data_IF_310522764039
#
_entry.id   IF_310522764039
#
_cell.length_a   1.000
_cell.length_b   1.000
_cell.length_c   1.000
_cell.angle_alpha   90.00
_cell.angle_beta   90.00
_cell.angle_gamma   90.00
#
_symmetry.space_group_name_H-M   'P 1'
#
loop_
_entity.id
_entity.type
_entity.pdbx_description
1 polymer ?
#
# COMPACT_ATOMS: atom_id res chain seq x y z
N UNK A 1 7.08 16.78 -1.48
CA UNK A 1 6.25 16.44 -0.24
C UNK A 1 5.83 18.02 -0.03
N UNK A 2 4.49 18.83 -0.50
CA UNK A 2 4.48 20.07 -0.21
C UNK A 2 4.34 20.24 1.37
N UNK A 3 4.26 21.44 2.09
CA UNK A 3 4.47 21.81 3.46
C UNK A 3 3.31 21.57 4.23
N UNK A 4 2.13 21.65 3.20
CA UNK A 4 0.52 21.22 3.80
C UNK A 4 0.82 19.24 4.36
N UNK A 5 1.31 18.89 3.44
CA UNK A 5 1.25 16.62 3.38
C UNK A 5 2.86 16.95 4.21
N UNK A 6 3.29 17.53 4.57
CA UNK A 6 4.69 17.14 5.44
C UNK A 6 3.83 17.33 7.06
N UNK A 7 3.12 18.59 7.12
CA UNK A 7 2.37 18.79 8.35
C UNK A 7 1.78 17.55 8.49
N UNK A 8 0.81 17.69 7.80
CA UNK A 8 -0.69 16.74 7.93
C UNK A 8 -0.28 15.52 8.46
N UNK A 9 0.96 14.45 7.84
CA UNK A 9 1.46 12.88 8.30
C UNK A 9 2.38 13.28 9.57
N UNK A 10 2.64 14.26 9.96
CA UNK A 10 3.58 14.34 11.18
C UNK A 10 2.30 14.88 12.18
N UNK A 11 1.09 15.18 12.09
CA UNK A 11 0.16 15.41 13.01
C UNK A 11 -0.30 14.28 12.95
N UNK A 12 -0.68 13.62 12.05
CA UNK A 12 -1.42 11.59 11.93
C UNK A 12 -0.25 11.03 12.79
N UNK A 13 0.71 11.32 12.62
CA UNK A 13 1.60 10.00 13.37
C UNK A 13 1.78 10.90 15.11
N UNK A 14 1.70 11.52 15.33
CA UNK A 14 1.73 12.13 16.41
C UNK A 14 0.75 12.23 17.36
N UNK A 15 -0.63 11.35 16.62
CA UNK A 15 -2.08 12.03 17.14
C UNK A 15 -2.77 13.28 17.68
N UNK A 16 -2.03 14.02 17.01
CA UNK A 16 -2.15 15.38 16.67
C UNK A 16 -3.75 15.77 15.93
N UNK A 17 -4.77 16.12 16.44
CA UNK A 17 -6.02 16.55 15.85
C UNK A 17 -5.23 17.42 14.46
N UNK A 18 -5.96 17.09 13.44
CA UNK A 18 -6.37 17.38 11.90
C UNK A 18 -7.48 18.19 11.57
N UNK A 19 -8.09 17.79 12.05
CA UNK A 19 -9.83 18.43 12.23
C UNK A 19 -10.34 19.09 13.76
N UNK A 20 -11.02 20.56 13.71
CA UNK A 20 -11.32 20.52 15.12
C UNK A 20 -12.09 20.06 15.73
N UNK A 21 -13.35 19.13 14.99
CA UNK A 21 -13.78 18.52 15.85
C UNK A 21 -14.74 17.15 14.82
N UNK A 22 -14.86 16.05 15.56
CA UNK A 22 -15.51 14.57 15.26
C UNK A 22 -16.90 15.17 14.25
N UNK A 23 -17.21 15.08 13.36
CA UNK A 23 -17.98 15.28 12.27
C UNK A 23 -18.46 14.02 11.75
N UNK A 24 -19.76 14.54 10.68
CA UNK A 24 -20.44 13.24 9.81
C UNK A 24 -19.55 13.59 8.37
N UNK A 25 -18.89 12.66 7.60
CA UNK A 25 -18.44 12.71 6.88
C UNK A 25 -18.67 13.30 5.47
N UNK A 26 -18.47 14.46 4.95
CA UNK A 26 -19.28 15.32 4.61
C UNK A 26 -19.67 14.68 2.43
N UNK A 27 -18.43 13.49 2.42
CA UNK A 27 -18.33 12.78 1.25
C UNK A 27 -19.21 11.70 1.42
N UNK A 28 -19.05 10.93 2.04
CA UNK A 28 -19.85 9.42 2.20
C UNK A 28 -21.37 9.67 3.40
N UNK A 29 -21.75 10.95 4.31
CA UNK A 29 -22.59 10.88 4.38
C UNK A 29 -23.23 9.94 5.84
N UNK A 30 -21.78 8.97 5.67
CA UNK A 30 -22.72 7.37 6.33
C UNK A 30 -21.93 7.33 7.68
N UNK A 31 -20.53 8.07 7.35
CA UNK A 31 -19.45 7.19 8.87
C UNK A 31 -18.85 9.08 9.24
N UNK A 32 -18.17 8.69 10.93
CA UNK A 32 -17.95 9.66 11.68
C UNK A 32 -16.38 10.17 10.80
N UNK A 33 -16.37 11.27 10.49
CA UNK A 33 -15.24 11.78 10.08
C UNK A 33 -14.41 12.22 11.68
N UNK A 34 -13.97 11.46 12.26
CA UNK A 34 -12.46 11.96 13.08
C UNK A 34 -11.90 12.44 13.20
N UNK A 35 -11.52 13.52 14.36
CA UNK A 35 -10.81 14.89 14.57
C UNK A 35 -9.00 14.35 13.87
N UNK A 36 -8.93 12.92 13.78
CA UNK A 36 -7.60 12.80 14.11
C UNK A 36 -7.60 12.39 12.20
N UNK A 37 -8.66 11.97 11.70
CA UNK A 37 -8.87 11.54 10.25
C UNK A 37 -8.56 10.17 9.96
N UNK A 38 -8.94 9.34 10.84
CA UNK A 38 -8.48 8.20 10.07
C UNK A 38 -9.58 7.34 9.42
N UNK A 39 -11.14 8.15 9.34
CA UNK A 39 -11.69 8.23 8.44
C UNK A 39 -11.78 8.57 6.73
N UNK A 40 -11.13 9.97 6.67
CA UNK A 40 -10.51 10.38 5.85
C UNK A 40 -9.30 9.24 4.83
N UNK A 41 -8.86 8.46 5.40
CA UNK A 41 -8.15 6.97 4.72
C UNK A 41 -8.45 6.39 4.49
N UNK A 42 -10.28 6.11 4.41
CA UNK A 42 -10.58 5.11 4.37
C UNK A 42 -11.93 4.93 3.26
N UNK A 43 -12.55 6.04 3.49
CA UNK A 43 -13.78 6.79 2.61
C UNK A 43 -13.83 6.64 1.28
N UNK A 44 -14.13 5.21 1.12
CA UNK A 44 -14.35 4.88 -0.44
C UNK A 44 -15.03 5.62 -1.67
N UNK A 45 -15.92 6.76 -0.98
CA UNK A 45 -16.53 7.29 -2.10
C UNK A 45 -15.82 8.54 -2.21
N UNK A 46 -14.42 8.44 -1.78
CA UNK A 46 -13.87 9.97 -2.11
C UNK A 46 -13.11 9.36 -3.38
N UNK A 47 -13.33 10.45 -4.05
CA UNK A 47 -12.28 10.55 -5.44
C UNK A 47 -10.79 10.26 -5.30
N UNK A 48 -10.38 9.59 -6.04
CA UNK A 48 -8.87 9.28 -5.70
C UNK A 48 -8.49 8.23 -3.97
N UNK A 49 -9.52 7.68 -3.62
CA UNK A 49 -9.36 6.84 -2.92
C UNK A 49 -7.84 5.65 -2.66
N UNK A 50 -8.27 5.21 -3.79
CA UNK A 50 -6.67 4.48 -4.10
C UNK A 50 -5.37 5.18 -4.64
N UNK A 51 -5.28 6.28 -4.51
CA UNK A 51 -4.06 7.06 -5.05
C UNK A 51 -2.94 7.08 -4.15
N UNK A 52 -3.16 6.48 -2.89
CA UNK A 52 -1.86 6.41 -1.58
C UNK A 52 -1.50 4.69 -2.45
N UNK A 53 -2.51 3.90 -2.58
CA UNK A 53 -2.42 2.44 -3.09
C UNK A 53 -1.53 2.41 -4.65
N UNK A 54 -2.13 3.18 -5.47
CA UNK A 54 -1.33 3.83 -7.25
C UNK A 54 -0.08 4.29 -7.03
N UNK A 55 0.07 5.42 -6.07
CA UNK A 55 0.95 6.08 -5.83
C UNK A 55 2.62 4.76 -4.92
N UNK A 56 2.45 4.35 -4.39
CA UNK A 56 3.61 3.21 -3.73
C UNK A 56 3.03 1.83 -4.69
N UNK A 57 2.29 1.51 -5.58
CA UNK A 57 2.95 0.75 -6.87
C UNK A 57 3.32 1.81 -7.70
N UNK A 58 3.44 2.53 -8.48
CA UNK A 58 4.29 3.38 -9.04
C UNK A 58 5.51 3.59 -8.24
N UNK A 59 5.41 3.80 -7.43
CA UNK A 59 7.21 3.91 -6.92
C UNK A 59 7.89 2.60 -6.52
N UNK A 60 7.33 1.17 -6.30
CA UNK A 60 7.68 0.06 -6.74
C UNK A 60 7.93 -0.15 -7.82
N UNK A 61 7.22 0.04 -8.96
CA UNK A 61 7.73 -0.12 -10.17
C UNK A 61 9.04 0.37 -10.74
N UNK A 62 9.07 1.55 -10.17
CA UNK A 62 10.25 2.63 -10.55
C UNK A 62 11.79 2.39 -9.25
N UNK A 63 11.58 0.97 -8.60
CA UNK A 63 12.53 0.75 -7.81
C UNK A 63 12.80 -0.54 -8.13
N UNK A 64 11.71 -1.58 -8.78
CA UNK A 64 12.56 -2.51 -9.75
C UNK A 64 13.09 -2.14 -10.81
N UNK A 65 12.30 -1.15 -11.69
CA UNK A 65 13.14 -0.89 -13.15
C UNK A 65 14.69 -0.47 -12.52
N UNK A 66 14.61 0.54 -11.60
CA UNK A 66 16.37 1.08 -11.10
C UNK A 66 16.95 -0.53 -10.74
N UNK A 67 16.57 -1.21 -10.04
CA UNK A 67 17.09 -2.81 -9.67
C UNK A 67 17.17 -3.86 -10.96
N UNK A 68 16.94 -2.63 -12.25
CA UNK A 68 17.06 -4.23 -13.43
C UNK A 68 15.97 -5.14 -13.87
N UNK A 69 15.17 -5.46 -12.54
CA UNK A 69 14.19 -6.28 -12.92
C UNK A 69 12.87 -6.00 -13.49
N UNK A 70 12.88 -6.63 -14.76
CA UNK A 70 11.83 -6.74 -15.44
C UNK A 70 10.15 -6.91 -15.04
N UNK A 71 9.41 -6.35 -15.07
CA UNK A 71 8.14 -6.19 -14.22
C UNK A 71 6.84 -5.20 -14.89
N UNK A 72 5.91 -5.62 -14.94
CA UNK A 72 4.98 -5.13 -16.22
C UNK A 72 3.41 -4.96 -14.50
N UNK A 73 3.34 -3.08 -14.69
CA UNK A 73 2.12 -2.57 -13.94
C UNK A 73 0.46 -2.95 -14.88
N UNK A 74 0.03 -3.23 -13.77
CA UNK A 74 -1.53 -3.93 -14.49
C UNK A 74 -1.77 -4.56 -15.45
N UNK A 75 -0.67 -5.88 -15.06
CA UNK A 75 -0.94 -6.38 -15.58
C UNK A 75 -1.93 -7.87 -16.07
N UNK A 76 -2.69 -7.92 -16.95
CA UNK A 76 -3.63 -8.40 -17.28
C UNK A 76 -3.62 -10.22 -17.12
N UNK A 77 -4.15 -10.42 -15.97
CA UNK A 77 -3.74 -11.95 -15.72
C UNK A 77 -5.49 -12.64 -15.98
N UNK A 78 -5.63 -14.09 -16.01
CA UNK A 78 -7.03 -14.52 -16.49
C UNK A 78 -7.55 -15.20 -15.15
N UNK A 79 -7.08 -15.39 -14.36
CA UNK A 79 -7.11 -16.19 -13.03
C UNK A 79 -7.26 -15.44 -12.03
N UNK A 80 -6.59 -14.15 -11.43
CA UNK A 80 -7.09 -13.39 -10.75
C UNK A 80 -8.87 -12.94 -10.00
N UNK A 81 -9.39 -13.13 -11.02
CA UNK A 81 -10.68 -13.14 -11.16
C UNK A 81 -11.65 -13.95 -10.31
N UNK A 82 -11.88 -13.66 -8.93
CA UNK A 82 -13.07 -14.12 -8.56
C UNK A 82 -14.57 -14.97 -8.98
N UNK A 83 -14.82 -16.02 -9.09
CA UNK A 83 -16.18 -16.18 -10.42
C UNK A 83 -17.01 -15.74 -9.54
N UNK A 84 -17.11 -15.63 -8.15
CA UNK A 84 -18.18 -15.48 -7.27
C UNK A 84 -18.17 -13.42 -7.45
N UNK A 85 -17.25 -12.94 -8.06
CA UNK A 85 -16.99 -11.31 -7.83
C UNK A 85 -18.24 -11.07 -8.70
N UNK A 86 -19.02 -12.31 -9.76
CA UNK A 86 -19.51 -11.75 -10.76
C UNK A 86 -18.59 -10.45 -11.79
N UNK A 87 -17.76 -10.53 -12.00
CA UNK A 87 -16.99 -9.42 -12.95
C UNK A 87 -16.59 -9.96 -14.13
N UNK A 88 -16.91 -9.13 -15.27
CA UNK A 88 -17.00 -9.31 -16.87
C UNK A 88 -15.58 -9.41 -17.28
N UNK A 89 -14.71 -8.30 -16.65
CA UNK A 89 -13.27 -7.84 -16.87
C UNK A 89 -12.24 -8.76 -15.76
N UNK A 90 -11.11 -9.30 -16.24
CA UNK A 90 -10.05 -9.78 -15.95
C UNK A 90 -9.47 -8.64 -14.59
N UNK A 91 -9.26 -9.62 -13.47
CA UNK A 91 -8.50 -8.48 -12.62
C UNK A 91 -6.89 -8.50 -12.28
N UNK A 92 -6.75 -7.59 -13.13
CA UNK A 92 -5.02 -7.38 -12.94
C UNK A 92 -4.10 -8.02 -12.05
N UNK A 93 -3.25 -8.26 -11.77
CA UNK A 93 -2.06 -8.17 -11.19
C UNK A 93 -1.29 -6.74 -10.84
N UNK A 94 -1.25 -6.19 -9.55
CA UNK A 94 -1.13 -4.76 -9.46
C UNK A 94 0.29 -4.31 -10.29
N UNK A 95 1.29 -5.49 -9.69
CA UNK A 95 2.78 -5.56 -10.74
C UNK A 95 2.99 -7.07 -10.76
N UNK A 96 3.27 -7.39 -12.07
CA UNK A 96 3.78 -8.64 -12.37
C UNK A 96 5.21 -8.40 -12.60
N UNK A 97 6.15 -9.40 -11.61
CA UNK A 97 7.76 -9.58 -11.91
C UNK A 97 7.86 -10.82 -12.60
N UNK A 98 8.66 -10.46 -13.88
CA UNK A 98 9.03 -11.85 -14.50
C UNK A 98 10.18 -12.35 -13.49
N UNK A 99 10.39 -13.86 -13.98
CA UNK A 99 11.57 -14.43 -13.36
C UNK A 99 12.01 -14.60 -12.23
N UNK A 100 11.39 -14.46 -11.20
CA UNK A 100 10.59 -14.65 -9.32
C UNK A 100 11.33 -16.01 -9.11
N UNK A 101 10.48 -16.25 -9.09
CA UNK A 101 11.38 -18.08 -7.62
C UNK A 101 11.10 -19.16 -8.79
N UNK A 102 12.40 -19.78 -8.99
CA UNK A 102 11.97 -21.21 -9.53
C UNK A 102 11.66 -20.55 -11.41
N UNK A 103 12.46 -19.71 -11.62
CA UNK A 103 11.39 -19.18 -12.84
C UNK A 103 10.25 -18.68 -13.19
N UNK A 104 9.58 -18.99 -12.05
CA UNK A 104 7.90 -18.47 -12.11
C UNK A 104 8.18 -17.26 -11.86
N UNK A 105 6.77 -16.55 -12.70
CA UNK A 105 6.44 -15.16 -12.20
C UNK A 105 5.72 -14.37 -11.32
N UNK A 106 6.01 -13.94 -10.72
CA UNK A 106 5.18 -12.93 -9.83
C UNK A 106 4.06 -12.14 -9.97
N UNK A 107 3.00 -12.46 -9.14
CA UNK A 107 1.93 -11.25 -8.92
C UNK A 107 2.26 -10.86 -7.94
N UNK A 108 2.60 -9.19 -8.19
CA UNK A 108 2.65 -8.74 -6.44
C UNK A 108 1.36 -7.80 -6.16
N UNK A 109 0.36 -8.38 -5.23
CA UNK A 109 -1.22 -7.39 -5.47
C UNK A 109 -0.71 -6.54 -3.77
N UNK A 110 -0.61 -5.42 -4.09
CA UNK A 110 -0.55 -4.32 -3.15
C UNK A 110 -2.05 -4.03 -2.07
N UNK A 111 -1.73 -3.66 -0.83
CA UNK A 111 -2.93 -3.85 0.12
C UNK A 111 -1.91 -2.48 1.42
N UNK A 112 -3.26 -1.22 1.29
CA UNK A 112 -2.41 -0.46 2.12
C UNK A 112 -3.38 -0.32 3.10
N UNK A 113 -3.45 -0.79 4.48
CA UNK A 113 -4.21 -0.19 5.94
C UNK A 113 -3.97 0.52 6.66
N UNK A 114 -4.77 0.96 7.38
CA UNK A 114 -4.54 1.69 9.17
C UNK A 114 -4.31 0.60 10.17
N UNK A 115 -3.54 0.68 11.04
CA UNK A 115 -3.59 0.22 12.47
C UNK A 115 -4.43 0.52 13.41
N UNK A 116 -5.06 2.06 13.14
CA UNK A 116 -6.12 2.77 13.86
C UNK A 116 -7.75 2.49 13.55
N UNK A 117 -7.94 1.12 12.75
CA UNK A 117 -9.12 0.68 12.14
C UNK A 117 -9.08 0.03 13.04
N UNK A 118 -10.76 0.13 14.39
CA UNK A 118 -11.04 -0.67 15.22
C UNK A 118 -10.47 -0.62 16.36
N UNK A 119 -9.62 0.23 16.64
CA UNK A 119 -8.52 0.80 17.54
C UNK A 119 -9.43 0.76 18.77
N UNK A 120 -10.33 1.54 19.21
CA UNK A 120 -11.03 1.75 19.82
C UNK A 120 -11.86 0.46 20.44
N UNK A 121 -12.14 -0.27 19.78
CA UNK A 121 -12.69 -1.86 20.39
C UNK A 121 -11.58 -2.86 20.51
N UNK A 122 -10.77 -2.94 19.96
CA UNK A 122 -9.71 -3.97 19.93
C UNK A 122 -7.98 -3.67 20.37
N UNK A 123 -8.00 -2.44 20.58
CA UNK A 123 -6.68 -2.19 21.06
C UNK A 123 -5.99 -2.13 19.95
N UNK A 124 -4.22 -0.92 20.11
CA UNK A 124 -2.91 -0.95 19.32
C UNK A 124 -2.03 -2.19 19.42
N UNK A 125 -2.18 -2.96 18.56
CA UNK A 125 -1.09 -3.66 18.65
C UNK A 125 -0.42 -3.41 17.24
N UNK A 126 0.99 -3.19 17.35
CA UNK A 126 1.92 -2.50 16.07
C UNK A 126 2.15 -4.05 15.02
N UNK A 127 1.93 -3.74 13.93
CA UNK A 127 1.92 -4.74 12.48
C UNK A 127 0.86 -6.16 12.74
N UNK A 128 -0.08 -5.86 13.82
CA UNK A 128 -1.31 -6.50 13.59
C UNK A 128 -1.85 -6.24 12.35
N UNK A 129 -2.33 -5.18 11.98
CA UNK A 129 -2.93 -4.65 10.80
C UNK A 129 -2.50 -4.94 9.59
N UNK A 130 -1.24 -5.28 9.55
CA UNK A 130 0.10 -5.88 8.24
C UNK A 130 -0.24 -7.17 7.95
N UNK A 131 -0.65 -7.91 9.16
CA UNK A 131 -0.57 -9.47 8.99
C UNK A 131 -1.71 -9.69 9.22
N UNK A 132 -2.97 -9.32 9.06
CA UNK A 132 -4.07 -9.22 8.97
C UNK A 132 -4.45 -9.12 7.42
N UNK A 133 -3.80 -8.37 6.72
CA UNK A 133 -3.83 -7.70 5.39
C UNK A 133 -3.24 -8.89 4.72
N UNK A 134 -1.92 -9.17 5.04
CA UNK A 134 -1.22 -9.81 4.29
C UNK A 134 -1.94 -11.70 4.09
N UNK A 135 -2.55 -12.28 5.53
CA UNK A 135 -3.09 -13.15 5.44
C UNK A 135 -4.17 -13.42 4.72
N UNK A 136 -5.08 -12.11 5.00
CA UNK A 136 -6.54 -12.32 3.43
C UNK A 136 -5.91 -12.30 2.23
N UNK A 137 -5.05 -11.40 1.69
CA UNK A 137 -4.24 -11.59 0.49
C UNK A 137 -3.86 -12.93 -0.34
N UNK A 138 -3.22 -13.94 1.14
CA UNK A 138 -2.78 -14.82 0.84
C UNK A 138 -3.98 -16.27 0.26
N UNK A 139 -5.05 -16.00 1.73
CA UNK A 139 -6.22 -16.89 1.04
C UNK A 139 -7.06 -16.63 -0.19
N UNK A 140 -6.78 -15.36 -0.48
CA UNK A 140 -8.08 -14.99 -1.53
C UNK A 140 -7.44 -15.16 -3.08
N UNK A 141 -6.04 -15.14 -3.03
CA UNK A 141 -4.97 -15.45 -4.19
C UNK A 141 -3.79 -16.44 -4.45
N UNK A 142 -3.56 -17.04 -3.45
CA UNK A 142 -2.20 -17.46 -3.53
C UNK A 142 -2.47 -19.08 -4.42
N UNK A 143 -3.51 -19.46 -4.03
CA UNK A 143 -4.26 -20.90 -4.89
C UNK A 143 -4.26 -20.58 -6.20
N UNK A 144 -4.74 -20.11 -6.43
CA UNK A 144 -5.25 -18.97 -7.97
C UNK A 144 -3.85 -18.77 -9.05
N UNK A 145 -3.03 -18.40 -7.98
CA UNK A 145 -1.71 -18.06 -8.55
C UNK A 145 -0.95 -19.47 -9.17
N UNK A 146 -0.47 -20.04 -7.67
CA UNK A 146 0.21 -21.56 -7.99
C UNK A 146 0.02 -22.61 -8.64
N UNK A 147 -1.57 -22.78 -9.18
CA UNK A 147 -2.83 -23.50 -10.22
C UNK A 147 -2.32 -22.76 -11.59
N UNK A 148 -1.96 -21.72 -11.55
CA UNK A 148 -1.26 -21.17 -13.10
C UNK A 148 0.40 -20.85 -13.11
N UNK A 149 0.50 -21.67 -12.11
CA UNK A 149 2.07 -21.47 -12.02
C UNK A 149 2.76 -20.05 -11.94
N UNK A 150 2.10 -19.17 -11.15
CA UNK A 150 2.59 -18.26 -10.40
C UNK A 150 3.37 -18.35 -9.29
N UNK A 151 4.19 -17.41 -8.52
CA UNK A 151 4.52 -17.29 -7.57
C UNK A 151 3.12 -15.97 -6.87
N UNK A 152 2.80 -15.94 -5.56
CA UNK A 152 1.79 -14.79 -5.17
C UNK A 152 3.00 -13.92 -3.98
N UNK A 153 2.65 -12.83 -3.90
CA UNK A 153 3.63 -11.67 -3.01
C UNK A 153 2.48 -10.92 -2.76
N UNK A 154 1.62 -10.70 -1.52
CA UNK A 154 0.76 -10.22 -0.58
C UNK A 154 2.18 -9.12 0.04
N UNK A 155 1.92 -7.43 -1.14
CA UNK A 155 2.61 -6.84 0.10
C UNK A 155 1.75 -5.65 0.12
N UNK A 156 2.01 -6.17 1.81
CA UNK A 156 0.74 -5.46 2.82
C UNK A 156 1.91 -4.30 3.45
N UNK A 157 1.45 -3.14 3.82
CA UNK A 157 1.94 -2.10 4.43
C UNK A 157 0.59 -1.59 5.01
N UNK A 158 1.38 -1.03 6.28
CA UNK A 158 0.48 0.45 6.80
C UNK A 158 0.45 1.94 6.50
N UNK A 159 -0.51 3.00 6.80
CA UNK A 159 -0.76 3.95 6.71
C UNK A 159 0.70 4.97 8.01
N UNK A 160 1.16 4.18 8.61
CA UNK A 160 2.15 4.50 9.54
C UNK A 160 3.71 3.93 8.72
N UNK A 161 3.60 2.88 7.90
CA UNK A 161 5.02 2.38 7.39
C UNK A 161 5.48 1.10 7.62
N UNK A 162 4.50 0.23 8.44
CA UNK A 162 5.06 -0.92 8.64
C UNK A 162 4.70 -1.91 8.01
N UNK A 163 5.60 -2.99 7.39
CA UNK A 163 5.35 -3.89 6.18
C UNK A 163 5.30 -5.36 6.97
N UNK A 164 4.49 -6.05 5.81
CA UNK A 164 4.10 -7.13 6.50
C UNK A 164 5.40 -8.32 6.21
N UNK A 165 5.75 -9.58 7.15
CA UNK A 165 6.89 -10.37 6.74
C UNK A 165 6.95 -10.74 5.14
N UNK A 166 6.17 -10.97 3.92
CA UNK A 166 6.21 -11.58 3.28
C UNK A 166 6.82 -9.85 1.83
N UNK A 167 5.90 -9.05 2.48
CA UNK A 167 6.29 -7.68 1.81
C UNK A 167 8.21 -7.63 2.23
N UNK A 168 8.59 -7.45 3.18
CA UNK A 168 10.00 -7.44 3.73
C UNK A 168 10.64 -8.47 3.20
N UNK A 169 10.38 -9.61 2.90
CA UNK A 169 11.01 -10.54 2.61
C UNK A 169 11.51 -10.68 0.61
N UNK A 170 10.18 -9.69 0.26
CA UNK A 170 10.15 -9.40 -1.35
C UNK A 170 11.12 -8.21 -1.51
N UNK A 171 11.03 -7.15 -0.63
CA UNK A 171 11.97 -5.70 -0.90
C UNK A 171 13.87 -6.13 -0.40
N UNK A 172 13.29 -7.19 0.66
CA UNK A 172 15.20 -7.22 1.16
C UNK A 172 15.51 -8.34 -0.43
N UNK A 173 14.67 -9.25 -0.66
CA UNK A 173 15.25 -9.42 -2.23
C UNK A 173 15.74 -8.85 -3.29
N UNK A 174 14.72 -7.54 -3.30
CA UNK A 174 14.66 -6.39 -4.73
C UNK A 174 16.58 -6.33 -3.91
N UNK A 175 16.58 -5.41 -3.17
CA UNK A 175 17.65 -4.72 -2.28
C UNK A 175 19.17 -5.67 -2.31
N UNK A 176 19.18 -7.13 -2.51
CA UNK A 176 19.86 -7.99 -3.04
C UNK A 176 20.50 -7.63 -4.41
N UNK A 177 19.42 -7.53 -5.25
CA UNK A 177 19.45 -7.37 -6.69
C UNK A 177 20.13 -5.77 -6.74
N UNK A 178 19.39 -4.73 -5.92
CA UNK A 178 20.45 -3.78 -6.32
C UNK A 178 21.93 -3.53 -5.48
N UNK A 179 21.61 -4.35 -4.61
CA UNK A 179 23.72 -4.50 -4.34
C UNK A 179 24.44 -5.23 -4.84
N UNK A 180 23.91 -6.03 -5.47
CA UNK A 180 24.70 -6.85 -7.38
C UNK A 180 24.60 -6.36 -8.33
N UNK A 181 24.00 -5.41 -8.66
CA UNK A 181 24.32 -4.50 -10.02
C UNK A 181 24.62 -3.40 -9.73
N UNK A 182 24.66 -2.54 -8.01
CA UNK A 182 25.41 -1.16 -7.78
C UNK A 182 26.99 -1.07 -7.56
N UNK A 183 27.97 -1.09 -7.08
CA UNK A 183 29.27 -1.52 -7.04
C UNK A 183 29.33 -0.55 -5.52
N UNK A 184 28.62 0.98 -5.58
CA UNK A 184 28.51 2.00 -4.89
C UNK A 184 28.19 1.86 -3.34
N UNK A 185 28.66 1.79 -2.07
CA UNK A 185 28.16 1.91 -0.71
C UNK A 185 26.70 2.65 -0.15
N UNK A 186 26.49 3.39 -1.25
CA UNK A 186 25.25 4.25 -1.58
C UNK A 186 24.01 4.17 -1.86
N UNK A 187 23.59 2.58 -1.98
CA UNK A 187 22.58 1.79 -1.93
C UNK A 187 21.74 1.08 -0.72
N UNK A 188 22.42 1.06 0.46
CA UNK A 188 22.15 0.70 1.93
C UNK A 188 20.59 1.17 1.90
N UNK A 189 19.54 0.59 1.93
CA UNK A 189 18.15 1.22 2.36
C UNK A 189 17.31 1.84 1.15
N UNK A 190 18.03 2.24 -0.12
CA UNK A 190 17.14 2.74 -0.93
C UNK A 190 15.91 2.30 -1.01
N UNK A 191 15.58 0.96 -1.05
CA UNK A 191 14.32 0.33 -1.23
C UNK A 191 13.13 0.72 -0.08
N UNK A 192 13.86 0.57 0.45
CA UNK A 192 13.03 0.20 1.65
C UNK A 192 13.20 2.29 2.19
N UNK A 193 13.33 3.59 2.39
CA UNK A 193 13.50 4.17 2.29
C UNK A 193 12.29 5.04 1.33
N UNK A 194 12.70 4.74 -0.06
CA UNK A 194 11.43 4.87 -1.16
C UNK A 194 10.61 4.57 -0.85
N UNK A 195 10.45 3.23 -0.45
CA UNK A 195 9.06 2.68 -0.56
C UNK A 195 8.09 3.57 0.80
N UNK A 196 8.93 3.58 1.86
CA UNK A 196 8.55 4.54 2.77
C UNK A 196 7.98 5.79 2.81
N UNK A 197 9.33 6.37 2.36
CA UNK A 197 8.39 7.60 1.58
C UNK A 197 7.27 7.90 0.77
N UNK A 198 7.04 6.91 -0.28
CA UNK A 198 5.65 7.17 -0.92
C UNK A 198 4.68 6.85 -0.38
N UNK A 199 4.80 6.09 0.83
CA UNK A 199 3.35 5.59 1.82
C UNK A 199 3.04 6.51 2.29
N UNK A 200 3.97 7.66 2.98
CA UNK A 200 3.90 9.12 4.22
C UNK A 200 3.35 9.53 2.48
N UNK A 201 3.95 9.59 1.49
CA UNK A 201 3.24 10.98 0.60
C UNK A 201 1.98 10.60 0.31
N UNK A 202 1.59 9.44 -0.66
CA UNK A 202 0.63 8.40 -0.47
C UNK A 202 -0.61 8.79 0.85
N UNK A 203 -0.43 8.59 1.76
CA UNK A 203 -1.44 8.92 2.67
C UNK A 203 -1.54 10.36 2.97
N UNK A 204 -0.29 11.02 3.42
CA UNK A 204 -0.42 12.74 3.30
C UNK A 204 -1.25 13.56 2.01
N UNK A 205 -0.89 12.74 0.84
CA UNK A 205 -2.12 13.42 -0.02
C UNK A 205 -3.58 13.69 0.08
N UNK A 206 -3.70 12.09 0.37
CA UNK A 206 -5.29 11.72 0.73
C UNK A 206 -5.83 12.46 2.15
N UNK A 207 -5.24 13.04 3.00
CA UNK A 207 -5.04 14.01 4.14
C UNK A 207 -5.49 15.15 3.56
N UNK A 208 -4.48 15.87 2.72
CA UNK A 208 -4.74 16.94 1.80
C UNK A 208 -5.78 17.52 0.95
N UNK A 209 -6.46 15.95 0.38
CA UNK A 209 -7.83 16.54 -0.29
C UNK A 209 -9.01 16.37 0.91
N UNK A 210 -8.42 16.07 2.18
CA UNK A 210 -9.96 16.22 2.98
C UNK A 210 -10.05 17.90 3.77
N UNK A 211 -8.57 18.19 3.70
CA UNK A 211 -8.82 19.35 4.52
C UNK A 211 -9.33 20.44 4.58
N UNK A 212 -10.04 21.21 5.15
CA UNK A 212 -10.95 22.76 4.40
C UNK A 212 -9.72 23.15 3.84
N UNK A 213 -10.78 24.37 3.02
CA UNK A 213 -9.43 24.96 2.74
C UNK A 213 -8.75 26.36 3.38
N UNK A 214 -9.00 26.75 4.57
CA UNK A 214 -8.79 26.92 5.47
C UNK A 214 -7.55 26.57 6.07
N UNK A 215 -7.22 25.29 5.93
CA UNK A 215 -6.42 24.51 6.44
C UNK A 215 -5.39 24.21 5.67
N UNK A 216 -5.75 24.48 4.00
CA UNK A 216 -4.48 24.03 3.05
C UNK A 216 -3.58 25.18 3.29
#
# INVERSE_FOLDING_TARGET
>A
MSAVEYRSILKYRLMIPMFPNDETCPVCRKACLDKYGEHALHCRELSGFKYRHDFVRDALMDILRRAGISAKKEAPVNFLTDPSEGRSTLRPADVLVFGWEGGKHACVDLTGVSPLGGFRENGFVAGQAVLKAESKKVEKHAKACEDNQHAFVPLAFDTFGSLAPEAVRFLSRVQRVVHSNFSTPQGRGFVFSRLGFSIQKGTAAQFVARLPAILM
#
